data_IF_551777791977
#
_entry.id   IF_551777791977
#
_cell.length_a   1.000
_cell.length_b   1.000
_cell.length_c   1.000
_cell.angle_alpha   90.00
_cell.angle_beta   90.00
_cell.angle_gamma   90.00
#
_symmetry.space_group_name_H-M   'P 1'
#
loop_
_entity.id
_entity.type
_entity.pdbx_description
1 polymer ?
#
# COMPACT_ATOMS: atom_id res chain seq x y z
N UNK A 1 9.97 -10.07 -12.41
CA UNK A 1 10.59 -10.00 -11.15
C UNK A 1 9.08 -10.40 -10.53
N UNK A 2 9.23 -11.90 -10.27
CA UNK A 2 8.38 -12.29 -9.42
C UNK A 2 8.85 -13.00 -7.99
N UNK A 3 8.20 -12.09 -7.13
CA UNK A 3 8.41 -13.04 -5.75
C UNK A 3 7.58 -11.76 -5.05
N UNK A 4 5.75 -11.42 -4.96
CA UNK A 4 5.80 -10.63 -4.47
C UNK A 4 4.86 -11.11 -3.59
N UNK A 5 4.48 -12.20 -3.58
CA UNK A 5 3.22 -13.41 -2.52
C UNK A 5 4.24 -13.14 -1.06
N UNK A 6 4.97 -13.79 -1.34
CA UNK A 6 6.18 -14.34 0.12
C UNK A 6 6.06 -13.21 0.78
N UNK A 7 6.44 -11.61 0.18
CA UNK A 7 7.10 -10.64 1.00
C UNK A 7 6.15 -9.77 1.44
N UNK A 8 4.47 -10.40 0.96
CA UNK A 8 3.31 -9.65 1.32
C UNK A 8 3.34 -10.88 2.55
N UNK A 9 3.50 -11.70 2.51
CA UNK A 9 2.61 -12.75 3.51
C UNK A 9 3.65 -12.41 5.28
N UNK A 10 4.95 -12.75 4.76
CA UNK A 10 6.08 -12.00 6.04
C UNK A 10 6.09 -10.06 6.43
N UNK A 11 5.25 -9.59 5.61
CA UNK A 11 4.81 -8.53 5.91
C UNK A 11 4.36 -7.95 7.52
N UNK A 12 5.02 -7.34 8.67
CA UNK A 12 4.31 -7.13 9.46
C UNK A 12 3.33 -6.31 9.35
N UNK A 13 3.18 -5.65 8.38
CA UNK A 13 2.10 -4.83 8.27
C UNK A 13 0.70 -5.23 7.35
N UNK A 14 0.88 -6.45 7.00
CA UNK A 14 -0.44 -7.32 6.26
C UNK A 14 -1.70 -6.99 6.75
N UNK A 15 -1.89 -6.83 8.21
CA UNK A 15 -3.03 -6.31 8.74
C UNK A 15 -3.59 -5.32 8.35
N UNK A 16 -2.80 -4.43 8.52
CA UNK A 16 -2.96 -2.91 7.88
C UNK A 16 -3.18 -3.03 6.02
N UNK A 17 -2.51 -3.29 5.34
CA UNK A 17 -2.63 -3.77 3.81
C UNK A 17 -4.12 -4.39 3.63
N UNK A 18 -4.71 -4.99 4.55
CA UNK A 18 -6.16 -5.61 3.95
C UNK A 18 -7.00 -5.02 4.60
N UNK A 19 -6.98 -3.97 6.14
CA UNK A 19 -7.68 -3.40 6.73
C UNK A 19 -7.98 -1.79 5.32
N UNK A 20 -6.81 -1.43 4.87
CA UNK A 20 -6.94 -0.43 3.73
C UNK A 20 -7.54 -1.05 2.75
N UNK A 21 -7.14 -2.13 2.17
CA UNK A 21 -7.87 -2.64 1.31
C UNK A 21 -9.38 -2.49 1.24
N UNK A 22 -9.92 -3.28 2.30
CA UNK A 22 -11.27 -3.38 2.64
C UNK A 22 -11.44 -1.85 2.59
N UNK A 23 -11.24 -0.99 3.23
CA UNK A 23 -11.62 0.54 3.40
C UNK A 23 -11.84 1.30 2.34
N UNK A 24 -10.54 1.21 0.89
CA UNK A 24 -11.12 1.78 0.08
C UNK A 24 -11.73 0.92 -0.99
N UNK A 25 -11.84 -0.26 -0.59
CA UNK A 25 -12.36 -1.20 -2.11
C UNK A 25 -11.36 -1.56 -3.31
N UNK A 26 -10.05 -1.97 -2.81
CA UNK A 26 -8.73 -1.65 -3.24
C UNK A 26 -8.57 -3.12 -3.01
N UNK A 27 -7.46 -4.17 -4.24
CA UNK A 27 -7.26 -5.42 -3.31
C UNK A 27 -5.81 -5.17 -2.64
N UNK A 28 -5.29 -6.00 -1.60
CA UNK A 28 -4.28 -5.75 -0.44
C UNK A 28 -3.08 -5.92 -1.37
N UNK A 29 -2.81 -6.57 -2.77
CA UNK A 29 -2.27 -6.44 -3.53
C UNK A 29 -1.47 -4.99 -4.14
N UNK A 30 -2.72 -4.42 -4.68
CA UNK A 30 -2.67 -3.06 -4.52
C UNK A 30 -2.07 -2.05 -3.62
N UNK A 31 -2.65 -2.09 -2.29
CA UNK A 31 -1.54 -1.25 -1.38
C UNK A 31 -0.67 -1.74 -0.91
N UNK A 32 -0.10 -2.54 -0.80
CA UNK A 32 1.51 -3.62 -0.67
C UNK A 32 1.97 -2.75 -2.07
N UNK A 33 1.52 -2.98 -3.24
CA UNK A 33 2.29 -2.33 -4.52
C UNK A 33 2.76 -0.58 -4.11
N UNK A 34 1.66 0.02 -3.46
CA UNK A 34 1.94 1.40 -3.11
C UNK A 34 2.52 1.19 -2.23
N UNK A 35 2.70 0.87 -1.27
CA UNK A 35 3.42 1.12 -0.38
C UNK A 35 5.26 0.54 -0.83
N UNK A 36 5.24 0.07 -1.83
CA UNK A 36 6.52 -0.44 -2.31
C UNK A 36 6.82 0.31 -3.53
N UNK A 37 6.37 1.69 -3.58
CA UNK A 37 6.82 2.64 -4.37
C UNK A 37 5.93 2.77 -5.82
N UNK A 38 5.38 1.63 -6.08
CA UNK A 38 4.11 2.18 -7.51
C UNK A 38 3.40 3.25 -7.31
N UNK A 39 3.26 3.90 -8.63
CA UNK A 39 2.69 5.09 -8.98
C UNK A 39 1.25 5.23 -8.08
N UNK A 40 0.84 6.06 -7.78
CA UNK A 40 -0.80 6.02 -7.70
C UNK A 40 -1.43 7.04 -9.16
N UNK A 41 -2.26 6.14 -9.26
CA UNK A 41 -3.10 6.78 -10.92
C UNK A 41 -4.52 7.78 -10.34
N UNK A 42 -5.11 7.75 -8.79
CA UNK A 42 -6.40 8.17 -8.62
C UNK A 42 -6.14 9.14 -7.65
N UNK A 43 -6.90 10.00 -7.09
CA UNK A 43 -7.48 10.40 -5.79
C UNK A 43 -7.40 9.46 -4.63
N UNK A 44 -7.91 8.31 -4.79
CA UNK A 44 -7.88 7.61 -3.75
C UNK A 44 -7.18 6.47 -3.15
N UNK A 45 -6.14 6.22 -4.95
CA UNK A 45 -4.79 5.81 -4.03
C UNK A 45 -3.60 6.78 -3.31
N UNK A 46 -4.01 7.92 -3.60
CA UNK A 46 -3.38 9.02 -2.97
C UNK A 46 -3.53 9.44 -1.71
N UNK A 47 -4.82 9.07 -1.36
CA UNK A 47 -5.52 8.58 0.24
C UNK A 47 -4.75 7.86 0.68
N UNK A 48 -4.96 6.40 -0.02
CA UNK A 48 -3.94 5.30 0.29
C UNK A 48 -2.63 5.81 0.97
N UNK A 49 -1.83 6.55 0.19
CA UNK A 49 -0.36 6.65 0.48
C UNK A 49 -0.40 7.41 1.51
N UNK A 50 -1.13 8.48 1.50
CA UNK A 50 -1.41 9.48 2.85
C UNK A 50 -1.57 8.78 4.08
N UNK A 51 -2.51 7.41 4.32
CA UNK A 51 -2.52 6.91 5.59
C UNK A 51 -1.73 5.42 5.76
N UNK A 52 -0.86 4.96 4.77
CA UNK A 52 -0.06 4.77 5.02
C UNK A 52 1.49 5.63 5.02
N UNK A 53 1.55 7.06 5.01
CA UNK A 53 2.67 7.51 5.54
C UNK A 53 2.45 7.67 6.97
N UNK A 54 1.05 7.94 7.33
CA UNK A 54 0.49 8.45 8.75
C UNK A 54 0.56 7.19 9.67
N UNK A 55 0.78 6.06 8.78
CA UNK A 55 1.03 4.92 9.74
C UNK A 55 2.55 4.42 10.03
N UNK A 56 3.46 5.45 9.71
CA UNK A 56 4.76 5.03 9.27
C UNK A 56 5.10 4.03 8.62
N UNK A 57 4.56 3.25 7.75
CA UNK A 57 4.49 2.19 7.26
C UNK A 57 5.51 3.03 5.45
N UNK A 58 5.11 4.13 5.20
CA UNK A 58 5.93 4.64 4.50
C UNK A 58 6.61 6.08 4.64
N UNK A 59 7.74 6.50 4.67
CA UNK A 59 8.33 7.13 4.79
C UNK A 59 8.01 8.62 3.90
N UNK A 60 8.14 8.32 2.87
CA UNK A 60 7.49 9.63 2.11
C UNK A 60 6.65 9.11 0.48
N UNK A 61 5.67 9.49 0.36
CA UNK A 61 4.44 9.62 -0.26
C UNK A 61 5.46 10.83 -1.97
N UNK A 62 5.68 9.47 -2.82
CA UNK A 62 6.20 9.78 -4.16
C UNK A 62 4.79 10.49 -4.89
N UNK A 63 4.61 11.79 -4.51
CA UNK A 63 4.34 12.10 -5.76
C UNK A 63 5.08 12.91 -6.37
N UNK A 64 4.98 12.00 -8.19
CA UNK A 64 5.37 12.60 -9.11
C UNK A 64 4.17 12.29 -10.38
#
# INVERSE_FOLDING_TARGET
MKMTILKFMYSGNRVVYIRLALKYRVTPWRIYSLAHGQRSNNRRENKILKELQKLQIISDVKSW
#
